data_IF_631425805736
#
_entry.id   IF_631425805736
#
_cell.length_a   1.000
_cell.length_b   1.000
_cell.length_c   1.000
_cell.angle_alpha   90.00
_cell.angle_beta   90.00
_cell.angle_gamma   90.00
#
_symmetry.space_group_name_H-M   'P 1'
#
loop_
_entity.id
_entity.type
_entity.pdbx_description
1 polymer ?
#
# COMPACT_ATOMS: atom_id res chain seq x y z
N UNK A 1 38.39 0.60 -1.98
CA UNK A 1 37.61 0.03 -0.96
C UNK A 1 36.08 0.75 -0.59
N UNK A 2 35.27 0.60 -0.39
CA UNK A 2 33.91 0.63 -0.28
C UNK A 2 33.66 0.59 1.41
N UNK A 3 33.29 1.95 1.91
CA UNK A 3 33.45 1.95 3.54
C UNK A 3 32.17 1.13 3.65
N UNK A 4 31.86 -0.06 4.25
CA UNK A 4 30.50 -0.47 4.63
C UNK A 4 29.77 0.45 6.05
N UNK A 5 28.33 1.29 5.43
CA UNK A 5 28.35 2.15 7.03
C UNK A 5 27.42 1.24 7.63
N UNK A 6 28.12 1.48 9.01
CA UNK A 6 26.91 0.87 9.54
C UNK A 6 26.03 1.74 10.59
N UNK A 7 24.70 0.86 10.32
CA UNK A 7 24.08 2.05 11.58
C UNK A 7 23.31 0.78 12.62
N UNK A 8 23.43 1.85 13.60
CA UNK A 8 22.41 1.03 14.84
C UNK A 8 20.94 0.53 14.53
N UNK A 9 20.43 -0.25 15.21
CA UNK A 9 18.92 -0.61 14.83
C UNK A 9 18.08 0.79 14.93
N UNK A 10 18.57 1.73 15.90
CA UNK A 10 17.69 3.10 15.87
C UNK A 10 17.81 3.64 15.00
N UNK A 11 18.79 4.28 14.13
CA UNK A 11 19.09 4.83 13.22
C UNK A 11 18.20 4.14 11.69
N UNK A 12 18.17 2.76 11.70
CA UNK A 12 18.15 2.39 10.62
C UNK A 12 16.06 2.21 10.99
N UNK A 13 15.82 2.27 11.54
CA UNK A 13 14.31 2.56 12.13
C UNK A 13 13.77 4.15 11.51
N UNK A 14 14.82 4.84 12.30
CA UNK A 14 14.70 6.36 11.98
C UNK A 14 14.61 6.73 10.81
N UNK A 15 15.79 5.94 10.05
CA UNK A 15 15.55 6.34 8.61
C UNK A 15 14.14 6.03 7.87
N UNK A 16 14.05 4.60 8.42
CA UNK A 16 12.87 3.74 7.47
C UNK A 16 11.41 4.76 7.33
N UNK A 17 11.35 5.23 9.24
CA UNK A 17 10.19 6.49 9.14
C UNK A 17 10.09 7.56 7.93
N UNK A 18 11.28 7.99 8.15
CA UNK A 18 12.02 9.71 7.75
C UNK A 18 11.42 9.25 6.04
N UNK A 19 12.22 8.16 5.71
CA UNK A 19 11.38 7.98 4.04
C UNK A 19 10.34 7.63 3.87
N UNK A 20 9.49 7.07 5.04
CA UNK A 20 8.08 7.15 4.52
C UNK A 20 7.13 7.79 4.90
N UNK A 21 7.73 9.30 5.56
CA UNK A 21 7.30 10.68 5.73
C UNK A 21 6.64 10.47 6.94
N UNK A 22 7.29 9.52 8.03
CA UNK A 22 6.67 10.24 9.18
C UNK A 22 7.57 11.12 10.19
N UNK A 23 7.93 11.52 8.61
CA UNK A 23 9.43 12.51 9.49
C UNK A 23 9.05 13.80 9.00
N UNK A 24 8.92 15.35 9.30
CA UNK A 24 8.45 16.57 9.12
C UNK A 24 7.91 17.36 10.32
N UNK A 25 7.36 18.70 9.72
CA UNK A 25 6.48 19.55 9.91
C UNK A 25 5.42 18.79 10.24
N UNK A 26 4.57 19.03 11.02
CA UNK A 26 2.77 19.12 11.70
C UNK A 26 2.12 18.96 10.27
N UNK A 27 1.32 18.37 10.26
CA UNK A 27 0.33 18.31 8.52
C UNK A 27 -0.43 19.41 8.82
N UNK A 28 -0.71 20.25 7.54
CA UNK A 28 -1.51 21.70 7.20
C UNK A 28 -2.51 21.14 7.70
N UNK A 29 -3.62 22.26 8.34
CA UNK A 29 -4.91 22.09 9.08
C UNK A 29 -5.69 21.55 7.50
N UNK A 30 -5.63 22.11 6.50
CA UNK A 30 -6.29 21.40 5.40
C UNK A 30 -5.26 20.77 4.24
N UNK A 31 -5.58 19.36 4.14
CA UNK A 31 -5.10 18.48 3.12
C UNK A 31 -5.26 19.00 1.76
N UNK A 32 -4.31 19.46 0.68
CA UNK A 32 -4.66 19.03 -0.88
C UNK A 32 -4.09 18.28 -1.28
N UNK A 33 -4.64 18.52 -3.02
CA UNK A 33 -4.26 17.40 -3.49
C UNK A 33 -2.44 17.29 -3.35
N UNK A 34 -2.03 17.89 -3.66
CA UNK A 34 -0.21 18.60 -4.18
C UNK A 34 0.03 17.45 -2.77
N UNK A 35 -0.17 17.73 -1.66
CA UNK A 35 0.16 17.06 -0.31
C UNK A 35 0.07 15.11 -0.74
N UNK A 36 -1.68 14.97 -1.13
CA UNK A 36 -1.50 13.42 -1.16
C UNK A 36 -0.76 13.30 -2.66
N UNK A 37 -0.64 13.98 -3.75
CA UNK A 37 0.11 13.41 -4.50
C UNK A 37 2.13 13.48 -4.20
N UNK A 38 2.39 14.19 -3.75
CA UNK A 38 3.73 14.23 -2.83
C UNK A 38 3.83 13.14 -2.31
N UNK A 39 2.99 12.71 -1.24
CA UNK A 39 3.03 11.22 -0.61
C UNK A 39 2.95 10.20 -1.18
N UNK A 40 2.22 10.08 -2.16
CA UNK A 40 2.11 9.07 -3.08
C UNK A 40 3.34 8.78 -4.41
N UNK A 41 3.97 9.92 -4.91
CA UNK A 41 5.18 9.80 -5.22
C UNK A 41 6.06 9.37 -4.29
N UNK A 42 6.32 10.10 -3.17
CA UNK A 42 7.31 9.71 -2.28
C UNK A 42 7.57 7.71 -1.51
N UNK A 43 6.34 7.50 -1.53
CA UNK A 43 5.62 5.72 -1.31
C UNK A 43 6.08 4.91 -2.85
N UNK A 44 6.09 5.80 -3.67
CA UNK A 44 5.80 5.37 -5.27
C UNK A 44 4.25 4.18 -5.19
N UNK A 45 3.66 3.83 -4.25
CA UNK A 45 2.53 2.72 -4.18
C UNK A 45 1.41 2.95 -3.05
N UNK A 46 0.32 2.60 -3.68
CA UNK A 46 -0.76 2.23 -2.36
C UNK A 46 -0.99 1.14 -2.54
N UNK A 47 -1.19 -0.41 -1.80
CA UNK A 47 -1.80 -1.33 -1.97
C UNK A 47 -3.48 -0.92 -2.19
N UNK A 48 -4.28 -2.01 -3.04
CA UNK A 48 -5.20 -1.62 -2.95
C UNK A 48 -5.89 -3.13 -2.75
N UNK A 49 -6.64 -3.32 -1.08
CA UNK A 49 -7.18 -4.45 -0.74
C UNK A 49 -8.72 -3.50 -0.79
N UNK A 50 -9.74 -4.73 -0.72
CA UNK A 50 -11.11 -4.78 -1.05
C UNK A 50 -11.91 -4.45 0.69
N UNK A 51 -10.99 -4.87 2.31
CA UNK A 51 -11.24 -5.12 3.36
C UNK A 51 -11.78 -3.72 4.04
N UNK A 52 -13.35 -3.90 4.37
CA UNK A 52 -14.26 -2.52 4.79
C UNK A 52 -14.77 -2.47 5.95
N UNK A 53 -13.59 -3.47 6.82
CA UNK A 53 -13.96 -3.49 8.21
C UNK A 53 -13.80 -1.69 8.83
N UNK A 54 -13.28 -0.83 8.59
CA UNK A 54 -12.86 0.49 9.21
C UNK A 54 -13.25 1.30 8.06
N UNK A 55 -12.06 1.35 6.84
CA UNK A 55 -12.75 1.79 5.41
C UNK A 55 -11.43 0.85 4.94
N UNK A 56 -11.61 1.07 3.18
CA UNK A 56 -10.60 0.44 2.34
C UNK A 56 -9.32 1.02 2.69
N UNK A 57 -8.25 -0.12 2.48
CA UNK A 57 -7.06 0.00 2.73
C UNK A 57 -6.19 1.31 2.32
N UNK A 58 -6.30 1.33 1.07
CA UNK A 58 -5.30 2.35 0.36
C UNK A 58 -6.04 3.68 0.98
N UNK A 59 -7.08 4.04 1.73
CA UNK A 59 -7.02 5.43 2.06
C UNK A 59 -6.26 5.68 3.11
N UNK A 60 -5.62 4.61 3.76
CA UNK A 60 -4.63 4.61 5.34
C UNK A 60 -3.58 5.36 5.89
N UNK A 61 -3.16 4.50 4.71
CA UNK A 61 -1.77 5.16 4.63
C UNK A 61 -1.39 6.37 4.19
N UNK A 62 -2.21 6.90 3.80
CA UNK A 62 -2.02 8.40 3.58
C UNK A 62 -2.55 9.28 4.93
N UNK A 63 -4.18 8.69 5.45
CA UNK A 63 -4.65 9.16 6.85
C UNK A 63 -3.59 9.24 7.72
N UNK A 64 -2.38 8.02 8.32
CA UNK A 64 -1.00 7.25 8.90
C UNK A 64 -0.35 8.78 8.74
N UNK A 65 -0.69 9.59 7.81
CA UNK A 65 0.84 10.68 7.65
C UNK A 65 0.55 11.78 7.80
N UNK A 66 -0.70 12.34 6.76
CA UNK A 66 -1.38 13.05 6.57
C UNK A 66 -2.39 13.85 7.39
N UNK A 67 -3.22 13.09 8.55
CA UNK A 67 -4.58 13.24 8.80
C UNK A 67 -5.66 13.06 8.38
N UNK A 68 -6.59 14.01 8.99
CA UNK A 68 -8.04 13.81 8.23
C UNK A 68 -7.52 14.33 6.36
N UNK A 69 -8.36 13.83 5.66
CA UNK A 69 -8.06 14.64 4.34
C UNK A 69 -9.44 13.70 3.49
N UNK A 70 -9.69 14.45 2.75
CA UNK A 70 -11.41 14.41 1.80
C UNK A 70 -10.49 12.92 0.76
N UNK A 71 -11.24 11.89 1.06
CA UNK A 71 -10.86 10.65 0.22
C UNK A 71 -11.05 10.82 -1.77
N UNK A 72 -11.54 11.85 -1.66
CA UNK A 72 -12.36 12.33 -3.06
C UNK A 72 -10.45 12.74 -3.76
N UNK A 73 -9.76 13.33 -2.93
CA UNK A 73 -8.65 13.69 -3.13
C UNK A 73 -7.48 12.47 -4.03
N UNK A 74 -8.10 11.42 -3.43
CA UNK A 74 -7.47 10.03 -3.56
C UNK A 74 -8.23 9.69 -4.71
N UNK A 75 -9.22 9.96 -4.78
CA UNK A 75 -10.51 9.26 -5.93
C UNK A 75 -10.39 9.98 -7.45
N UNK A 76 -9.93 11.71 -6.91
CA UNK A 76 -9.91 12.21 -8.35
C UNK A 76 -7.97 12.06 -8.88
N UNK A 77 -7.15 11.43 -8.03
CA UNK A 77 -6.07 11.47 -8.55
C UNK A 77 -5.82 10.04 -9.10
N UNK A 78 -6.62 8.67 -8.95
CA UNK A 78 -6.64 7.39 -9.25
C UNK A 78 -7.68 7.29 -10.49
N UNK A 79 -9.18 8.16 -10.43
CA UNK A 79 -9.69 7.48 -11.19
C UNK A 79 -10.83 8.68 -11.61
N UNK A 80 -10.27 9.92 -11.51
CA UNK A 80 -10.46 10.86 -12.43
C UNK A 80 -10.30 11.21 -14.28
N UNK A 81 -10.72 11.82 -14.84
CA UNK A 81 -10.44 12.61 -16.28
C UNK A 81 -9.41 13.47 -16.50
N UNK A 82 -8.27 13.69 -17.32
CA UNK A 82 -7.42 14.57 -17.43
C UNK A 82 -6.44 14.67 -16.28
N UNK A 83 -6.16 16.04 -16.34
CA UNK A 83 -4.91 16.81 -15.52
C UNK A 83 -5.41 16.77 -14.15
N UNK A 84 -6.87 16.15 -13.39
CA UNK A 84 -6.70 15.58 -12.14
C UNK A 84 -6.21 14.40 -12.07
N UNK A 85 -6.04 13.46 -12.85
CA UNK A 85 -6.00 12.04 -13.07
C UNK A 85 -3.81 11.98 -12.58
N UNK A 86 -3.39 11.55 -11.58
CA UNK A 86 -2.15 11.63 -11.04
C UNK A 86 -1.45 9.90 -10.95
N UNK A 87 -2.36 9.36 -10.92
CA UNK A 87 -1.96 7.76 -10.86
C UNK A 87 -2.83 6.81 -11.51
N UNK A 88 -2.45 5.67 -12.06
CA UNK A 88 -2.68 4.51 -12.23
C UNK A 88 -2.87 3.17 -11.61
N UNK A 89 -3.78 2.00 -12.13
CA UNK A 89 -4.15 0.71 -11.28
C UNK A 89 -3.13 -0.10 -12.33
N UNK A 90 -1.93 -1.17 -11.15
CA UNK A 90 -1.67 -2.13 -12.02
C UNK A 90 -1.29 -3.16 -10.89
N UNK A 91 -0.23 -4.51 -11.19
CA UNK A 91 0.03 -4.85 -10.27
C UNK A 91 1.30 -4.69 -10.00
N UNK A 92 1.46 -3.68 -8.97
CA UNK A 92 2.71 -3.36 -8.10
C UNK A 92 3.32 -4.35 -7.06
N UNK A 93 2.88 -4.21 -6.06
CA UNK A 93 2.86 -5.02 -4.48
C UNK A 93 1.29 -5.50 -4.54
N UNK A 94 0.90 -6.20 -5.11
CA UNK A 94 -0.77 -7.10 -5.61
C UNK A 94 -1.20 -5.82 -6.26
N UNK A 95 -2.65 -5.59 -6.66
CA UNK A 95 -3.27 -4.52 -6.61
C UNK A 95 -3.28 -3.44 -6.56
N UNK A 96 -2.84 -2.25 -7.10
CA UNK A 96 -1.80 -0.84 -6.64
C UNK A 96 -2.47 0.30 -6.98
N UNK A 97 -2.52 0.95 -6.61
CA UNK A 97 -2.65 2.66 -7.24
C UNK A 97 -1.11 2.87 -7.01
N UNK A 98 -0.53 3.53 -8.47
CA UNK A 98 0.95 3.95 -8.59
C UNK A 98 0.85 5.43 -9.37
N UNK A 99 1.69 6.23 -9.48
CA UNK A 99 2.00 7.33 -9.74
C UNK A 99 2.38 7.17 -11.10
N UNK A 100 1.81 8.02 -12.02
CA UNK A 100 1.80 7.99 -13.68
C UNK A 100 3.11 7.72 -14.37
N UNK A 101 4.25 8.57 -13.32
CA UNK A 101 5.63 9.02 -13.69
C UNK A 101 6.06 7.10 -13.33
N UNK A 102 5.32 6.34 -12.88
CA UNK A 102 6.19 5.43 -13.17
C UNK A 102 5.51 3.83 -13.90
N UNK A 103 4.72 4.53 -14.90
CA UNK A 103 3.94 3.58 -15.78
C UNK A 103 5.01 3.23 -16.79
N UNK A 104 6.23 3.83 -17.57
CA UNK A 104 7.21 3.18 -18.03
C UNK A 104 7.93 2.36 -17.31
N UNK A 105 8.18 2.49 -16.09
CA UNK A 105 8.96 1.52 -15.13
C UNK A 105 7.82 -0.13 -15.38
N UNK A 106 6.85 0.04 -15.50
CA UNK A 106 5.42 -1.08 -15.74
C UNK A 106 5.57 -2.16 -16.65
N UNK A 107 6.11 -1.19 -17.97
CA UNK A 107 5.90 -1.52 -19.52
C UNK A 107 6.11 -3.24 -19.39
N UNK A 108 7.88 -3.17 -19.23
CA UNK A 108 8.06 -4.94 -19.12
C UNK A 108 7.34 -5.95 -18.23
N UNK A 109 6.94 -5.53 -17.58
CA UNK A 109 5.63 -6.35 -17.05
C UNK A 109 4.76 -6.70 -17.31
N UNK A 110 3.56 -5.50 -18.32
CA UNK A 110 3.20 -5.95 -19.54
C UNK A 110 3.29 -6.62 -20.66
N UNK A 111 4.87 -6.47 -21.08
CA UNK A 111 5.10 -7.03 -22.06
C UNK A 111 5.80 -8.50 -21.79
N UNK A 112 5.65 -9.17 -20.60
CA UNK A 112 5.83 -10.23 -19.82
C UNK A 112 4.91 -10.97 -19.90
N UNK A 113 3.91 -10.02 -19.19
CA UNK A 113 2.34 -10.62 -19.25
C UNK A 113 1.76 -10.84 -20.23
N UNK A 114 2.10 -10.47 -21.26
CA UNK A 114 1.35 -10.57 -22.98
C UNK A 114 1.90 -11.80 -23.15
N UNK A 115 3.39 -12.35 -22.81
CA UNK A 115 4.00 -13.74 -23.46
C UNK A 115 3.54 -15.06 -22.07
N UNK A 116 2.74 -14.40 -21.20
CA UNK A 116 2.36 -15.41 -19.96
C UNK A 116 3.37 -15.42 -19.13
N UNK A 117 4.38 -14.72 -18.96
CA UNK A 117 5.41 -15.11 -18.07
C UNK A 117 4.71 -14.01 -16.56
N UNK A 118 6.09 -14.28 -15.50
CA UNK A 118 5.72 -13.43 -14.70
C UNK A 118 4.26 -13.10 -13.99
N UNK A 119 2.74 -14.01 -14.52
CA UNK A 119 1.36 -14.13 -13.76
C UNK A 119 0.92 -15.19 -13.48
N UNK A 120 0.00 -14.71 -12.63
CA UNK A 120 -1.10 -16.18 -12.49
C UNK A 120 -1.17 -17.50 -13.18
N UNK A 121 -0.42 -18.51 -13.17
CA UNK A 121 -0.82 -19.56 -14.24
C UNK A 121 -2.01 -19.77 -14.24
N UNK A 122 -3.31 -19.59 -13.73
CA UNK A 122 -4.63 -19.50 -14.60
C UNK A 122 -4.77 -19.00 -15.69
N UNK A 123 -4.55 -17.57 -15.66
CA UNK A 123 -4.49 -16.02 -16.72
C UNK A 123 -3.50 -16.64 -17.34
N UNK A 124 -2.29 -17.35 -17.50
CA UNK A 124 -1.32 -17.61 -18.49
C UNK A 124 -1.87 -18.33 -19.40
N UNK A 125 -2.23 -19.17 -18.57
CA UNK A 125 -3.53 -21.16 -19.14
C UNK A 125 -4.13 -20.15 -20.25
N UNK A 126 -5.08 -19.24 -19.37
CA UNK A 126 -6.23 -18.60 -20.28
C UNK A 126 -5.81 -17.77 -21.72
N UNK A 127 -4.51 -17.56 -21.37
CA UNK A 127 -4.28 -16.41 -22.37
C UNK A 127 -3.06 -17.26 -23.71
N UNK A 128 -3.40 -18.27 -23.48
CA UNK A 128 -2.89 -19.47 -24.49
C UNK A 128 -4.01 -20.28 -25.29
N UNK A 129 -5.18 -20.42 -24.35
CA UNK A 129 -5.92 -21.98 -24.70
C UNK A 129 -7.25 -20.58 -25.16
N UNK A 130 -7.47 -19.66 -24.70
CA UNK A 130 -9.05 -18.54 -25.21
C UNK A 130 -8.42 -17.03 -26.03
N UNK A 131 -7.15 -17.07 -26.91
CA UNK A 131 -7.11 -16.10 -27.88
C UNK A 131 -8.51 -15.30 -28.70
N UNK A 132 -9.64 -16.55 -28.93
CA UNK A 132 -10.74 -16.23 -29.88
C UNK A 132 -11.31 -15.07 -28.77
N UNK A 133 -11.63 -15.11 -27.45
CA UNK A 133 -12.28 -14.68 -26.31
C UNK A 133 -11.68 -13.36 -26.02
N UNK A 134 -10.16 -13.62 -25.69
CA UNK A 134 -9.62 -12.29 -25.61
C UNK A 134 -9.86 -11.27 -26.51
N UNK A 135 -9.70 -11.54 -28.09
CA UNK A 135 -9.70 -10.51 -28.66
C UNK A 135 -11.22 -10.07 -29.06
N UNK A 136 -12.37 -10.66 -28.59
CA UNK A 136 -13.83 -10.54 -28.71
C UNK A 136 -14.05 -9.38 -27.51
N UNK A 137 -13.56 -9.56 -26.78
CA UNK A 137 -13.32 -8.71 -25.56
C UNK A 137 -12.37 -7.42 -25.75
N UNK A 138 -11.39 -7.33 -26.25
CA UNK A 138 -10.88 -5.79 -26.76
C UNK A 138 -11.27 -5.53 -27.52
N UNK A 139 -12.19 -5.53 -28.65
CA UNK A 139 -13.10 -5.22 -29.65
C UNK A 139 -14.40 -4.47 -29.29
N UNK A 140 -14.79 -5.20 -27.93
CA UNK A 140 -15.85 -4.70 -27.27
C UNK A 140 -15.54 -3.48 -26.56
N UNK A 141 -14.24 -3.37 -25.88
CA UNK A 141 -13.72 -2.24 -25.29
C UNK A 141 -13.19 -1.52 -26.62
N UNK A 142 -12.68 -1.44 -27.60
CA UNK A 142 -12.74 -0.58 -28.38
C UNK A 142 -14.06 -0.28 -29.12
N UNK A 143 -15.00 -1.17 -29.71
CA UNK A 143 -16.30 -0.28 -29.71
C UNK A 143 -17.07 0.90 -28.60
N UNK A 144 -16.76 0.40 -27.37
CA UNK A 144 -18.13 0.23 -25.99
C UNK A 144 -17.54 1.10 -25.29
N UNK A 145 -16.17 1.56 -25.19
CA UNK A 145 -14.86 2.11 -24.19
C UNK A 145 -14.88 1.48 -23.08
N UNK A 146 -14.92 2.20 -21.89
CA UNK A 146 -15.16 1.76 -20.30
C UNK A 146 -15.92 0.69 -19.78
N UNK A 147 -15.63 -0.70 -19.69
CA UNK A 147 -16.60 -1.31 -19.76
C UNK A 147 -15.93 -2.00 -18.34
N UNK A 148 -16.88 -3.02 -17.39
CA UNK A 148 -17.36 -3.26 -16.31
C UNK A 148 -17.20 -5.24 -16.43
N UNK A 149 -16.66 -6.05 -16.24
CA UNK A 149 -17.14 -7.18 -16.23
C UNK A 149 -18.14 -7.86 -16.27
N UNK A 150 -19.09 -6.97 -15.70
CA UNK A 150 -20.74 -7.34 -15.55
C UNK A 150 -21.21 -6.90 -16.29
N UNK A 151 -20.57 -6.27 -17.60
CA UNK A 151 -21.19 -5.42 -18.56
C UNK A 151 -20.66 -6.47 -19.75
N UNK A 152 -20.00 -7.16 -20.00
CA UNK A 152 -19.70 -7.90 -21.01
C UNK A 152 -20.43 -9.24 -20.77
N UNK A 153 -20.74 -10.15 -19.88
CA UNK A 153 -21.03 -11.37 -19.41
C UNK A 153 -22.65 -11.75 -20.03
N UNK A 154 -22.65 -13.03 -20.88
CA UNK A 154 -23.53 -13.50 -21.61
C UNK A 154 -24.51 -14.87 -20.76
N UNK A 155 -23.95 -14.95 -19.54
CA UNK A 155 -24.72 -15.74 -18.89
C UNK A 155 -25.93 -15.40 -18.08
N UNK A 156 -26.86 -15.92 -18.45
CA UNK A 156 -28.32 -15.80 -17.91
C UNK A 156 -28.52 -16.59 -16.49
N UNK A 157 -27.46 -17.85 -16.07
CA UNK A 157 -27.83 -17.81 -14.89
C UNK A 157 -26.64 -17.20 -13.43
N UNK A 158 -26.87 -17.70 -12.80
CA UNK A 158 -26.51 -16.91 -11.61
C UNK A 158 -25.24 -17.08 -11.35
N UNK A 159 -24.18 -16.40 -11.28
CA UNK A 159 -22.32 -16.71 -11.13
C UNK A 159 -22.26 -17.30 -9.83
N UNK A 160 -21.50 -18.69 -9.27
CA UNK A 160 -21.19 -19.32 -8.61
C UNK A 160 -20.62 -19.10 -7.17
N UNK A 161 -19.61 -19.19 -7.11
CA UNK A 161 -18.42 -18.53 -5.67
C UNK A 161 -17.91 -17.40 -6.28
N UNK A 162 -17.24 -17.18 -5.47
CA UNK A 162 -16.18 -15.97 -5.59
C UNK A 162 -15.01 -15.99 -6.55
N UNK A 163 -14.52 -17.54 -6.79
CA UNK A 163 -13.46 -17.85 -7.74
C UNK A 163 -14.25 -18.33 -9.12
N UNK A 164 -15.57 -18.17 -9.13
CA UNK A 164 -16.18 -19.09 -10.41
C UNK A 164 -16.04 -16.88 -11.44
N UNK A 165 -15.24 -16.64 -12.13
CA UNK A 165 -15.00 -15.92 -12.85
C UNK A 165 -15.39 -16.19 -14.28
N UNK A 166 -16.13 -15.60 -14.97
CA UNK A 166 -16.67 -15.96 -16.50
C UNK A 166 -15.43 -15.61 -17.52
N UNK A 167 -15.47 -16.04 -18.98
CA UNK A 167 -14.36 -16.11 -19.61
C UNK A 167 -14.10 -14.32 -20.10
N UNK A 168 -15.47 -13.72 -19.96
CA UNK A 168 -14.58 -12.30 -20.04
C UNK A 168 -13.89 -11.32 -19.35
N UNK A 169 -14.39 -11.93 -17.76
CA UNK A 169 -13.85 -11.36 -16.62
C UNK A 169 -12.09 -11.96 -16.88
N UNK A 170 -11.93 -13.22 -17.28
CA UNK A 170 -10.36 -13.51 -17.66
C UNK A 170 -9.89 -12.89 -18.28
N UNK A 171 -10.50 -12.62 -19.95
CA UNK A 171 -10.14 -12.06 -20.39
C UNK A 171 -9.59 -10.50 -20.51
N UNK A 172 -10.67 -9.59 -19.60
CA UNK A 172 -10.47 -8.64 -19.21
C UNK A 172 -9.17 -8.62 -18.35
N UNK A 173 -8.84 -9.65 -16.97
CA UNK A 173 -7.84 -9.49 -16.01
C UNK A 173 -6.60 -9.65 -17.19
N UNK A 174 -6.55 -10.76 -18.02
CA UNK A 174 -5.27 -11.08 -18.78
C UNK A 174 -4.93 -9.74 -19.59
N UNK A 175 -5.87 -9.10 -20.34
CA UNK A 175 -5.68 -7.94 -20.78
C UNK A 175 -5.21 -6.60 -19.92
N UNK A 176 -5.40 -6.51 -18.77
CA UNK A 176 -4.81 -5.58 -17.85
C UNK A 176 -3.86 -6.02 -17.64
N UNK A 177 -3.60 -7.27 -17.00
CA UNK A 177 -2.17 -7.92 -17.24
C UNK A 177 -0.89 -7.48 -18.42
N UNK A 178 -1.52 -7.76 -19.40
CA UNK A 178 -0.77 -7.24 -20.50
C UNK A 178 -0.73 -5.94 -20.81
N UNK A 179 -1.37 -5.27 -20.14
CA UNK A 179 -1.20 -3.52 -20.35
C UNK A 179 -2.06 -2.63 -21.70
N UNK A 180 -2.79 -3.82 -22.34
CA UNK A 180 -3.90 -3.63 -23.54
C UNK A 180 -4.83 -2.88 -23.30
N UNK A 181 -5.42 -3.03 -21.71
CA UNK A 181 -6.72 -2.47 -21.62
C UNK A 181 -6.35 -2.11 -19.73
N UNK A 182 -7.12 -0.64 -19.66
CA UNK A 182 -6.31 -0.40 -18.05
C UNK A 182 -7.66 0.39 -17.44
N UNK A 183 -7.33 0.59 -16.26
CA UNK A 183 -8.97 1.33 -15.42
C UNK A 183 -8.94 2.40 -14.94
N UNK A 184 -10.26 2.28 -16.35
CA UNK A 184 -11.03 3.91 -16.42
C UNK A 184 -11.20 4.70 -15.24
N UNK A 185 -11.53 3.98 -14.25
CA UNK A 185 -12.21 4.45 -13.37
C UNK A 185 -13.19 2.95 -12.46
N UNK A 186 -13.80 3.35 -11.53
CA UNK A 186 -14.56 2.04 -10.79
C UNK A 186 -15.89 2.74 -10.64
N UNK A 187 -16.75 1.61 -10.42
CA UNK A 187 -18.18 1.08 -9.96
C UNK A 187 -18.70 1.05 -8.59
N UNK A 188 -18.20 1.08 -7.36
CA UNK A 188 -18.42 0.88 -6.24
C UNK A 188 -16.79 -0.03 -6.26
N UNK A 189 -16.61 -1.02 -6.41
CA UNK A 189 -15.07 -1.97 -6.50
C UNK A 189 -15.18 -2.56 -8.05
N UNK A 190 -15.80 -2.71 -8.89
CA UNK A 190 -15.78 -3.06 -9.97
C UNK A 190 -14.95 -2.30 -10.38
N UNK A 191 -13.76 -2.53 -11.31
CA UNK A 191 -13.42 -2.39 -12.46
C UNK A 191 -14.10 -1.64 -13.69
N UNK A 192 -13.70 -0.52 -14.15
CA UNK A 192 -14.04 -0.25 -15.74
C UNK A 192 -13.07 0.21 -16.42
N UNK A 193 -12.74 -1.20 -17.55
CA UNK A 193 -11.58 -0.84 -18.53
C UNK A 193 -11.56 -0.16 -19.75
N UNK A 194 -11.04 0.58 -19.96
CA UNK A 194 -10.59 0.78 -21.39
C UNK A 194 -9.20 1.01 -22.02
N UNK A 195 -8.93 1.35 -22.97
CA UNK A 195 -7.89 1.29 -23.92
C UNK A 195 -6.89 2.21 -22.84
N UNK A 196 -5.54 2.33 -22.95
CA UNK A 196 -4.79 3.01 -22.35
C UNK A 196 -4.51 4.05 -23.10
N UNK A 197 -4.34 4.74 -23.82
CA UNK A 197 -4.82 6.03 -24.90
C UNK A 197 -5.85 6.58 -24.82
N UNK A 198 -7.18 6.17 -24.05
CA UNK A 198 -8.46 6.71 -23.73
C UNK A 198 -8.24 7.70 -21.92
N UNK A 199 -7.16 6.81 -21.06
CA UNK A 199 -7.56 7.14 -19.88
C UNK A 199 -6.01 7.71 -19.17
N UNK A 200 -4.82 7.14 -19.94
CA UNK A 200 -3.47 8.08 -19.82
C UNK A 200 -3.24 8.99 -20.74
N UNK A 201 -2.49 9.73 -20.06
CA UNK A 201 -2.17 11.57 -20.95
C UNK A 201 -1.41 10.76 -21.59
N UNK A 202 -1.39 11.30 -22.83
CA UNK A 202 -0.59 10.65 -24.04
C UNK A 202 1.30 11.13 -24.01
N UNK A 203 1.29 12.43 -23.29
CA UNK A 203 2.96 12.23 -22.44
C UNK A 203 2.99 11.25 -21.49
N UNK A 204 2.58 10.43 -21.69
CA UNK A 204 3.06 9.04 -20.50
C UNK A 204 3.54 8.33 -21.43
N UNK A 205 2.83 7.65 -22.95
CA UNK A 205 2.35 6.88 -23.34
C UNK A 205 3.25 7.30 -24.62
N UNK A 206 3.57 8.16 -25.20
CA UNK A 206 4.88 8.41 -25.73
C UNK A 206 6.09 8.20 -25.10
N UNK A 207 6.37 8.37 -24.19
CA UNK A 207 7.84 7.76 -23.54
C UNK A 207 8.64 6.61 -24.09
N UNK A 208 9.82 6.81 -24.30
CA UNK A 208 10.49 5.37 -24.76
C UNK A 208 10.35 4.24 -23.51
N UNK A 209 10.29 2.88 -24.69
CA UNK A 209 10.47 2.60 -24.21
C UNK A 209 11.90 1.80 -23.41
N UNK A 210 11.80 2.08 -21.92
CA UNK A 210 12.89 1.39 -21.27
C UNK A 210 13.08 -0.32 -21.37
N UNK A 211 14.44 -0.73 -21.21
CA UNK A 211 14.43 -1.90 -21.13
C UNK A 211 14.02 -2.37 -20.24
N UNK A 212 13.88 -4.01 -19.89
CA UNK A 212 13.10 -4.80 -18.57
C UNK A 212 14.44 -4.09 -17.29
N UNK A 213 15.42 -4.11 -18.11
CA UNK A 213 16.95 -3.86 -16.71
C UNK A 213 16.91 -2.33 -16.40
N UNK A 214 16.57 -1.52 -16.96
CA UNK A 214 16.22 0.12 -16.88
C UNK A 214 15.33 0.32 -16.13
N UNK A 215 14.10 -0.48 -16.52
CA UNK A 215 12.87 -0.21 -15.51
C UNK A 215 12.82 -0.82 -13.70
N UNK A 216 13.63 -2.28 -14.15
CA UNK A 216 13.87 -2.71 -12.53
C UNK A 216 14.91 -1.90 -11.91
N UNK A 217 15.89 -1.56 -12.36
CA UNK A 217 16.81 -0.64 -11.45
C UNK A 217 15.99 0.50 -11.10
N UNK A 218 15.61 1.23 -12.05
CA UNK A 218 14.52 2.14 -11.75
C UNK A 218 13.46 2.03 -10.26
N UNK A 219 12.73 0.77 -10.47
CA UNK A 219 11.87 0.15 -9.14
C UNK A 219 12.32 0.06 -8.37
N UNK A 220 13.68 -0.47 -8.04
CA UNK A 220 14.68 -0.81 -7.08
C UNK A 220 15.14 0.49 -6.31
N UNK A 221 15.70 1.47 -6.78
CA UNK A 221 15.92 2.50 -6.56
C UNK A 221 14.64 3.19 -5.73
N UNK A 222 13.69 3.37 -6.39
CA UNK A 222 12.57 4.20 -5.96
C UNK A 222 12.00 2.68 -4.52
N UNK A 223 12.16 1.86 -4.31
CA UNK A 223 12.01 0.71 -3.41
C UNK A 223 13.45 0.97 -2.25
N UNK A 224 14.44 1.70 -2.38
CA UNK A 224 15.39 2.43 -1.45
C UNK A 224 15.26 3.59 -1.22
N UNK A 225 14.61 4.49 -1.87
CA UNK A 225 13.96 5.54 -1.59
C UNK A 225 12.51 5.73 -0.51
N UNK A 226 11.98 4.78 -0.65
CA UNK A 226 10.72 4.83 -0.03
C UNK A 226 10.96 3.73 1.25
N UNK A 227 11.60 2.69 1.11
CA UNK A 227 12.02 2.12 2.10
C UNK A 227 13.10 2.67 3.44
N UNK A 228 13.92 3.78 2.75
CA UNK A 228 15.87 4.41 2.99
C UNK A 228 16.74 3.45 3.71
N UNK A 229 16.44 2.45 4.29
CA UNK A 229 17.73 1.01 4.29
C UNK A 229 16.75 -0.25 4.22
N UNK A 230 16.80 -1.11 4.03
CA UNK A 230 16.44 -2.31 3.36
C UNK A 230 17.01 -3.60 2.94
N UNK A 231 17.08 -4.88 2.96
CA UNK A 231 17.67 -6.29 2.29
C UNK A 231 17.48 -5.98 1.00
N UNK A 232 18.09 -7.01 0.09
CA UNK A 232 17.98 -7.36 -0.90
C UNK A 232 16.45 -7.95 -1.38
N UNK A 233 15.83 -8.96 -0.24
CA UNK A 233 14.57 -9.13 -0.46
C UNK A 233 13.53 -8.39 -0.09
N UNK A 234 13.69 -7.11 0.78
CA UNK A 234 12.57 -5.71 1.31
C UNK A 234 13.11 -5.08 -0.20
N UNK A 235 13.91 -4.19 -0.76
CA UNK A 235 13.47 -3.73 -1.93
C UNK A 235 12.87 -4.97 -2.91
N UNK A 236 13.49 -5.81 -3.29
CA UNK A 236 12.47 -6.69 -4.52
C UNK A 236 11.21 -7.10 -4.44
N UNK A 237 10.73 -7.04 -2.91
CA UNK A 237 9.29 -7.27 -2.21
C UNK A 237 8.58 -5.76 -2.69
N UNK A 238 9.16 -4.92 -2.21
CA UNK A 238 8.53 -3.70 -2.38
C UNK A 238 7.57 -3.27 -3.61
N UNK A 239 7.75 -4.16 -5.47
CA UNK A 239 7.21 -4.18 -6.35
C UNK A 239 7.17 -5.60 -7.32
N UNK A 240 7.03 -6.04 -5.99
CA UNK A 240 7.33 -7.85 -6.28
C UNK A 240 7.89 -8.35 -7.50
N UNK A 241 9.48 -7.69 -7.63
CA UNK A 241 10.28 -8.51 -8.62
C UNK A 241 11.08 -9.59 -8.43
N UNK A 242 11.01 -10.54 -9.14
CA UNK A 242 11.78 -12.05 -9.02
C UNK A 242 13.38 -11.89 -8.41
N UNK A 243 13.55 -12.84 -7.99
CA UNK A 243 14.90 -12.89 -7.41
C UNK A 243 15.82 -12.73 -8.38
N UNK A 244 15.89 -13.81 -9.43
CA UNK A 244 17.15 -13.43 -10.44
C UNK A 244 17.41 -11.95 -11.10
N UNK A 245 16.36 -11.32 -11.78
CA UNK A 245 16.19 -9.97 -12.13
C UNK A 245 16.44 -8.45 -11.03
N UNK A 246 15.85 -9.18 -9.70
CA UNK A 246 16.43 -8.05 -8.78
C UNK A 246 17.94 -8.15 -8.24
N UNK A 247 18.80 -9.62 -8.39
CA UNK A 247 20.10 -9.64 -7.75
C UNK A 247 21.09 -8.61 -8.94
N UNK A 248 21.20 -8.91 -10.34
CA UNK A 248 21.83 -8.78 -11.28
C UNK A 248 21.68 -7.15 -10.96
N UNK A 249 20.18 -6.67 -11.07
CA UNK A 249 20.16 -5.28 -11.31
C UNK A 249 20.50 -4.20 -10.24
N UNK A 250 20.76 -5.38 -8.76
CA UNK A 250 21.04 -4.33 -7.37
C UNK A 250 22.33 -4.74 -7.41
N UNK A 251 23.28 -5.72 -8.11
CA UNK A 251 24.89 -5.47 -8.25
C UNK A 251 25.41 -4.42 -8.81
N UNK A 252 24.43 -3.63 -10.50
CA UNK A 252 24.60 -3.27 -11.51
C UNK A 252 24.51 -1.46 -10.84
N UNK A 253 23.68 -1.39 -9.57
CA UNK A 253 23.14 -0.14 -9.22
C UNK A 253 24.45 -0.11 -7.84
N UNK A 254 24.63 -0.86 -7.39
CA UNK A 254 25.95 -1.00 -6.33
C UNK A 254 27.60 -0.53 -6.94
N UNK A 255 27.31 -1.16 -8.11
CA UNK A 255 28.80 -0.60 -9.42
C UNK A 255 28.61 0.73 -9.63
N UNK A 256 27.36 1.00 -10.07
CA UNK A 256 27.07 2.58 -10.12
C UNK A 256 27.78 3.25 -8.92
N UNK A 257 27.52 2.81 -8.53
CA UNK A 257 27.44 3.81 -6.82
C UNK A 257 25.80 4.39 -6.45
N UNK A 258 25.13 4.02 -7.49
CA UNK A 258 23.82 4.80 -6.87
C UNK A 258 22.73 3.84 -5.58
N UNK A 259 23.28 2.93 -5.29
CA UNK A 259 23.18 2.68 -4.03
C UNK A 259 24.36 2.30 -3.48
N UNK A 260 24.45 1.95 -1.69
CA UNK A 260 25.31 1.77 -0.99
C UNK A 260 24.86 0.52 -0.34
N UNK A 261 25.58 -0.73 0.21
CA UNK A 261 26.00 -1.87 0.98
C UNK A 261 26.26 -1.49 2.23
N UNK A 262 25.42 -1.59 2.94
CA UNK A 262 25.64 -0.70 4.59
C UNK A 262 25.58 -2.28 5.63
N UNK A 263 26.04 -2.22 6.59
CA UNK A 263 25.20 -3.29 7.83
C UNK A 263 24.23 -2.34 9.09
N UNK A 264 23.41 -3.32 9.42
CA UNK A 264 22.59 -2.65 10.83
C UNK A 264 22.50 -3.62 11.64
N UNK A 265 22.43 -3.29 12.87
CA UNK A 265 22.67 -3.94 14.32
C UNK A 265 21.21 -4.90 14.60
N UNK A 266 21.98 -6.13 14.61
CA UNK A 266 21.21 -7.25 14.72
C UNK A 266 20.82 -7.49 13.17
N UNK A 267 20.81 -7.24 12.19
CA UNK A 267 20.30 -7.85 10.77
C UNK A 267 21.70 -8.70 10.79
N UNK A 268 21.19 -10.55 9.69
CA UNK A 268 22.13 -11.31 9.20
C UNK A 268 22.68 -10.94 7.92
N UNK A 269 21.99 -10.33 7.06
CA UNK A 269 22.27 -10.11 5.99
C UNK A 269 22.49 -8.79 5.53
N UNK A 270 23.07 -7.96 4.75
CA UNK A 270 23.81 -6.78 4.46
C UNK A 270 22.80 -5.76 3.91
N UNK A 271 22.17 -4.81 4.38
CA UNK A 271 21.48 -3.71 3.60
C UNK A 271 21.80 -2.75 2.86
N UNK A 272 20.74 -2.45 2.34
CA UNK A 272 21.11 -1.21 1.02
C UNK A 272 20.50 0.28 1.53
N UNK A 273 21.23 1.30 1.09
CA UNK A 273 20.54 2.48 0.97
C UNK A 273 21.05 3.37 -0.25
N UNK A 274 20.44 4.49 -0.11
CA UNK A 274 20.81 5.44 -1.20
C UNK A 274 22.14 6.16 -0.39
N UNK A 275 22.73 6.48 -1.19
CA UNK A 275 24.17 7.67 -1.18
C UNK A 275 23.53 8.71 -0.10
N UNK A 276 24.28 9.04 0.80
CA UNK A 276 24.25 10.13 1.70
C UNK A 276 23.09 10.15 2.66
N UNK A 277 22.89 8.83 3.45
CA UNK A 277 21.89 8.66 4.22
C UNK A 277 21.26 9.52 5.64
N UNK A 278 20.64 10.24 5.12
CA UNK A 278 20.04 11.43 6.40
C UNK A 278 19.11 11.24 7.19
N UNK A 279 19.50 10.11 8.17
CA UNK A 279 19.12 10.45 9.39
C UNK A 279 19.04 11.03 10.16
N UNK A 280 17.22 11.07 10.76
CA UNK A 280 17.02 12.05 11.70
C UNK A 280 17.31 11.97 12.92
N UNK A 281 17.86 12.68 14.13
CA UNK A 281 18.14 12.72 15.43
C UNK A 281 17.15 12.53 16.22
N UNK A 282 15.76 12.49 15.52
CA UNK A 282 14.36 11.52 16.45
C UNK A 282 13.27 11.62 15.43
N UNK A 283 12.11 10.75 15.79
CA UNK A 283 10.87 11.10 14.78
C UNK A 283 9.72 10.84 15.72
N UNK A 284 9.13 11.89 15.82
CA UNK A 284 8.30 12.26 16.65
C UNK A 284 6.63 12.17 16.14
N UNK A 285 5.90 10.94 15.57
CA UNK A 285 4.97 10.08 14.96
C UNK A 285 3.66 9.72 15.86
N UNK A 286 2.64 9.97 15.97
CA UNK A 286 1.31 8.57 15.83
C UNK A 286 0.80 8.14 15.08
N UNK A 287 0.58 6.86 14.87
CA UNK A 287 -0.28 6.65 13.52
C UNK A 287 -1.01 5.26 13.82
N UNK A 288 -2.35 5.50 13.80
CA UNK A 288 -2.71 3.78 13.25
C UNK A 288 -2.53 3.17 12.30
N UNK A 289 -1.51 2.37 11.66
CA UNK A 289 -1.26 1.87 10.34
C UNK A 289 -1.97 0.49 9.80
N UNK A 290 -2.10 1.00 7.94
CA UNK A 290 -2.67 -0.13 7.69
C UNK A 290 -1.95 -1.67 7.85
N UNK A 291 -2.84 -2.76 8.15
CA UNK A 291 -2.12 -4.19 7.57
C UNK A 291 -1.46 -4.48 6.55
N UNK A 292 -1.79 -3.32 5.61
CA UNK A 292 -1.25 -3.39 3.95
C UNK A 292 -0.49 -2.20 4.06
N UNK A 293 0.10 -1.09 5.00
CA UNK A 293 1.12 0.00 4.59
C UNK A 293 2.27 -0.76 4.26
N UNK A 294 3.41 0.32 3.44
CA UNK A 294 4.18 -0.32 2.94
C UNK A 294 4.79 -0.05 4.20
N UNK A 295 5.20 0.00 5.09
CA UNK A 295 5.87 0.11 6.90
C UNK A 295 5.57 -1.26 7.04
N UNK A 296 4.78 -2.07 6.76
CA UNK A 296 4.10 -3.25 7.42
C UNK A 296 4.23 -4.15 7.14
N UNK A 297 3.37 -4.28 5.60
CA UNK A 297 3.48 -5.80 4.18
C UNK A 297 4.53 -6.33 4.74
N UNK A 298 5.87 -6.47 4.65
CA UNK A 298 6.71 -6.99 4.45
C UNK A 298 6.87 -7.67 6.35
N UNK A 299 6.67 -8.56 7.11
CA UNK A 299 6.44 -8.77 8.40
C UNK A 299 7.81 -9.25 8.96
N UNK A 300 8.65 -9.98 8.13
CA UNK A 300 9.73 -9.61 8.69
C UNK A 300 10.63 -8.38 8.38
N UNK A 301 10.46 -7.71 7.23
CA UNK A 301 11.18 -6.36 8.04
C UNK A 301 10.91 -5.32 9.58
N UNK A 302 9.06 -5.49 9.14
CA UNK A 302 8.73 -5.12 10.34
C UNK A 302 9.42 -5.43 11.93
N UNK A 303 9.45 -6.52 12.02
CA UNK A 303 10.05 -7.35 12.59
C UNK A 303 11.35 -7.61 13.04
N UNK A 304 12.24 -6.88 12.26
CA UNK A 304 13.71 -6.46 12.27
C UNK A 304 14.31 -5.60 12.47
N UNK A 305 12.68 -4.24 12.33
CA UNK A 305 13.25 -2.94 12.37
C UNK A 305 12.39 -2.73 13.98
N UNK A 306 11.28 -3.06 13.95
CA UNK A 306 10.55 -2.92 15.33
C UNK A 306 10.29 -3.97 16.48
N UNK A 307 11.03 -4.97 16.30
CA UNK A 307 10.65 -5.97 17.44
C UNK A 307 8.94 -6.35 17.29
N UNK A 308 8.70 -6.22 15.93
CA UNK A 308 7.05 -6.22 15.99
C UNK A 308 6.47 -7.47 15.44
N UNK A 309 6.32 -8.44 16.09
CA UNK A 309 5.79 -9.84 14.85
C UNK A 309 4.09 -9.65 14.24
N UNK A 310 4.27 -9.02 13.24
CA UNK A 310 2.20 -9.11 13.12
C UNK A 310 2.04 -10.13 12.26
N UNK A 311 0.96 -10.50 12.33
CA UNK A 311 0.04 -11.34 11.51
C UNK A 311 -1.37 -10.73 11.59
N UNK A 312 -1.76 -10.75 10.35
CA UNK A 312 -3.72 -10.15 9.95
C UNK A 312 -3.99 -11.31 10.62
N UNK A 313 -5.16 -11.47 10.59
CA UNK A 313 -6.34 -12.66 11.25
C UNK A 313 -7.71 -12.65 10.94
N UNK A 314 -7.83 -11.90 9.96
CA UNK A 314 -9.47 -11.55 8.97
C UNK A 314 -9.88 -12.87 8.93
N UNK A 315 -9.16 -14.03 8.18
CA UNK A 315 -9.11 -15.09 7.58
C UNK A 315 -9.28 -16.19 9.07
N UNK A 316 -8.64 -16.06 10.04
CA UNK A 316 -8.31 -17.01 11.02
C UNK A 316 -10.32 -16.65 11.70
N UNK A 317 -10.32 -17.73 12.06
CA UNK A 317 -12.01 -18.41 12.85
C UNK A 317 -12.32 -17.48 14.26
N UNK A 318 -13.20 -17.37 14.48
CA UNK A 318 -13.07 -15.68 15.66
C UNK A 318 -12.24 -16.82 16.83
N UNK A 319 -13.03 -17.99 17.35
CA UNK A 319 -12.38 -18.68 18.05
C UNK A 319 -10.56 -18.68 18.14
N UNK A 320 -9.99 -18.65 17.37
CA UNK A 320 -8.33 -18.57 16.94
C UNK A 320 -7.98 -17.60 16.78
N UNK A 321 -8.31 -16.13 16.76
CA UNK A 321 -8.06 -14.99 16.79
C UNK A 321 -6.97 -14.55 17.94
N UNK A 322 -5.67 -14.07 18.11
CA UNK A 322 -5.21 -13.44 19.19
C UNK A 322 -5.02 -12.38 19.14
N UNK A 323 -4.62 -10.93 17.95
CA UNK A 323 -4.82 -9.99 17.97
C UNK A 323 -6.13 -9.39 17.62
N UNK A 324 -7.18 -10.00 17.26
CA UNK A 324 -8.17 -9.39 17.07
C UNK A 324 -8.76 -9.51 15.40
N UNK A 325 -9.83 -8.97 14.84
CA UNK A 325 -10.34 -8.96 13.45
C UNK A 325 -9.24 -8.09 12.05
N UNK A 326 -9.52 -6.77 12.92
CA UNK A 326 -9.13 -5.85 11.78
C UNK A 326 -8.34 -5.10 12.46
N UNK A 327 -7.15 -5.45 12.55
CA UNK A 327 -5.79 -5.11 13.76
C UNK A 327 -4.74 -3.77 12.75
N UNK A 328 -5.24 -2.75 13.92
CA UNK A 328 -3.89 -1.92 12.85
C UNK A 328 -2.96 -2.00 14.53
N UNK A 329 -1.86 -1.50 13.85
CA UNK A 329 -0.39 -1.64 14.41
C UNK A 329 -0.48 0.06 14.62
N UNK A 330 -0.18 0.28 16.01
CA UNK A 330 -0.20 1.71 16.90
C UNK A 330 1.44 1.78 16.67
N UNK A 331 1.89 2.79 15.83
CA UNK A 331 3.24 3.81 15.87
C UNK A 331 3.29 4.86 16.72
N UNK A 332 4.22 4.53 17.81
CA UNK A 332 4.54 5.63 18.57
C UNK A 332 5.61 6.11 19.09
N UNK A 333 5.71 7.53 18.30
CA UNK A 333 7.17 7.88 18.09
C UNK A 333 8.65 6.86 17.37
N UNK A 334 9.17 6.27 17.60
CA UNK A 334 9.76 5.50 17.44
C UNK A 334 9.44 3.74 17.79
N UNK A 335 8.70 3.36 17.94
CA UNK A 335 8.32 2.25 18.30
C UNK A 335 6.68 1.76 17.77
N UNK A 336 6.59 0.44 17.53
CA UNK A 336 5.03 0.17 17.05
C UNK A 336 4.43 -0.32 18.55
N UNK A 337 3.76 0.21 19.45
CA UNK A 337 3.87 0.05 20.88
C UNK A 337 2.42 -0.04 21.13
N UNK A 338 1.49 -0.62 20.29
CA UNK A 338 0.36 -1.17 20.65
C UNK A 338 -0.07 -1.78 19.22
N UNK A 339 -1.13 -2.55 19.31
CA UNK A 339 -2.16 -3.35 18.11
C UNK A 339 -3.43 -3.01 18.88
N UNK A 340 -4.53 -2.18 18.05
CA UNK A 340 -5.73 -2.19 18.23
C UNK A 340 -7.02 -2.62 17.22
N UNK A 341 -7.81 -3.08 17.69
CA UNK A 341 -8.99 -3.88 16.61
C UNK A 341 -10.16 -3.36 16.64
N UNK A 342 -10.59 -2.94 15.36
CA UNK A 342 -11.31 -1.85 15.40
C UNK A 342 -12.23 -2.09 14.18
N UNK A 343 -13.41 -1.55 14.60
CA UNK A 343 -14.55 -1.30 13.34
C UNK A 343 -15.53 -0.22 13.18
N UNK A 344 -15.74 0.07 11.60
CA UNK A 344 -16.59 1.28 11.50
C UNK A 344 -17.62 0.87 11.52
N UNK A 345 -18.71 1.23 12.92
CA UNK A 345 -20.06 0.79 12.76
C UNK A 345 -21.05 1.91 12.92
N UNK A 346 -20.94 2.08 11.12
CA UNK A 346 -21.72 3.21 10.66
C UNK A 346 -22.93 3.29 10.65
N UNK A 347 -23.97 2.44 10.81
CA UNK A 347 -24.95 2.65 11.58
C UNK A 347 -25.33 2.56 12.50
N UNK A 348 -24.25 2.84 13.49
CA UNK A 348 -24.30 3.26 15.11
C UNK A 348 -23.29 4.54 15.25
N UNK A 349 -23.30 5.35 13.96
CA UNK A 349 -22.21 6.59 14.10
C UNK A 349 -21.00 6.38 14.71
N UNK A 350 -20.03 5.34 15.34
CA UNK A 350 -19.38 4.85 15.81
C UNK A 350 -17.95 4.06 15.57
N UNK A 351 -17.04 4.62 15.49
CA UNK A 351 -15.59 3.85 15.35
C UNK A 351 -15.98 2.86 16.47
N UNK A 352 -16.04 1.80 16.64
CA UNK A 352 -15.84 0.44 17.84
C UNK A 352 -14.37 0.33 17.81
N UNK A 353 -13.62 0.26 19.06
CA UNK A 353 -12.81 -0.24 19.44
C UNK A 353 -13.10 -2.09 20.17
N UNK A 354 -12.53 -2.93 19.64
CA UNK A 354 -13.08 -4.03 20.10
C UNK A 354 -11.85 -5.18 21.09
N UNK A 355 -10.43 -4.42 20.66
CA UNK A 355 -9.64 -4.64 21.54
C UNK A 355 -8.50 -3.49 21.51
N UNK A 356 -7.85 -3.62 22.68
CA UNK A 356 -6.59 -3.12 22.92
C UNK A 356 -5.32 -4.01 23.49
N UNK A 357 -4.63 -3.74 22.74
CA UNK A 357 -3.45 -4.69 23.07
C UNK A 357 -2.07 -3.91 23.14
N UNK A 358 -1.47 -3.34 23.97
CA UNK A 358 -0.03 -2.89 24.74
C UNK A 358 0.74 -3.96 24.11
N UNK A 359 1.83 -3.85 23.41
CA UNK A 359 3.24 -4.11 23.22
C UNK A 359 4.31 -3.53 24.27
N UNK A 360 4.67 -4.68 24.79
CA UNK A 360 6.09 -4.43 25.68
C UNK A 360 6.75 -3.30 25.42
N UNK A 361 7.15 -2.39 26.21
CA UNK A 361 7.26 -2.25 27.58
C UNK A 361 5.81 -1.48 28.33
N UNK A 362 4.81 -1.24 27.17
CA UNK A 362 3.46 -0.78 27.37
C UNK A 362 3.86 0.74 26.92
N UNK A 363 2.42 1.17 26.42
CA UNK A 363 2.40 2.83 26.65
C UNK A 363 2.31 3.31 27.84
N UNK A 364 3.44 4.47 27.98
CA UNK A 364 3.03 5.47 29.20
C UNK A 364 1.90 6.41 28.84
N UNK A 365 1.68 7.28 29.43
CA UNK A 365 0.11 8.09 29.49
C UNK A 365 0.23 9.13 28.09
N UNK A 366 1.35 9.55 27.62
CA UNK A 366 1.67 10.09 26.57
C UNK A 366 1.20 9.61 25.66
N UNK A 367 1.58 8.15 25.24
CA UNK A 367 1.53 7.16 24.21
C UNK A 367 -0.25 7.18 24.41
N UNK A 368 -0.43 7.08 25.56
CA UNK A 368 -1.86 6.52 25.83
C UNK A 368 -2.86 7.64 25.18
N UNK A 369 -2.60 9.52 25.79
CA UNK A 369 -2.93 10.23 25.11
C UNK A 369 -2.94 10.28 23.38
N UNK A 370 -1.91 9.90 23.02
CA UNK A 370 -1.57 10.20 21.62
C UNK A 370 -2.08 8.74 21.11
N UNK A 371 -2.73 7.97 21.44
CA UNK A 371 -3.52 7.01 20.87
C UNK A 371 -4.99 7.41 21.18
N UNK A 372 -5.50 8.14 22.02
CA UNK A 372 -6.80 8.49 22.01
C UNK A 372 -6.93 9.52 21.23
N UNK A 373 -6.19 10.59 21.08
CA UNK A 373 -6.26 11.40 20.23
C UNK A 373 -6.30 10.88 17.91
N UNK A 374 -5.82 10.13 17.91
CA UNK A 374 -5.62 9.09 16.96
C UNK A 374 -6.80 8.24 16.90
N UNK A 375 -7.77 7.66 17.84
CA UNK A 375 -8.73 6.98 17.64
C UNK A 375 -10.13 8.05 17.14
N UNK A 376 -10.24 9.52 18.03
CA UNK A 376 -10.58 10.42 17.88
C UNK A 376 -10.98 11.18 16.67
N UNK A 377 -9.83 11.88 16.27
CA UNK A 377 -9.22 12.12 14.37
C UNK A 377 -9.84 10.94 13.44
N UNK A 378 -9.56 9.57 13.83
CA UNK A 378 -9.74 8.46 13.01
C UNK A 378 -11.71 8.25 12.89
N UNK A 379 -12.01 8.56 14.08
CA UNK A 379 -13.65 8.47 14.31
C UNK A 379 -13.91 9.94 13.22
N UNK A 380 -13.48 11.13 13.54
CA UNK A 380 -13.72 12.20 12.92
C UNK A 380 -13.73 12.13 11.40
N UNK A 381 -12.27 12.20 10.64
CA UNK A 381 -12.53 11.26 9.43
C UNK A 381 -13.35 10.66 8.81
N UNK A 382 -13.87 9.69 9.32
CA UNK A 382 -14.45 8.58 8.73
C UNK A 382 -16.04 8.89 9.21
N UNK A 383 -16.75 10.06 9.42
CA UNK A 383 -18.18 10.76 10.34
C UNK A 383 -18.50 9.78 10.99
N UNK A 384 -17.96 9.36 11.94
CA UNK A 384 -18.48 8.54 13.21
C UNK A 384 -18.48 9.72 14.80
N UNK A 385 -19.38 10.05 14.98
CA UNK A 385 -19.25 10.90 16.32
C UNK A 385 -18.93 10.28 17.70
N UNK A 386 -18.80 9.12 18.00
CA UNK A 386 -18.34 8.37 19.16
C UNK A 386 -17.31 7.61 18.67
N UNK A 387 -16.12 7.23 20.07
CA UNK A 387 -15.48 6.31 20.09
C UNK A 387 -15.89 5.54 21.28
N UNK A 388 -16.49 4.20 20.63
CA UNK A 388 -16.83 3.34 21.58
C UNK A 388 -15.62 2.31 21.79
N UNK A 389 -15.59 2.29 23.31
CA UNK A 389 -14.78 0.76 23.47
C UNK A 389 -15.79 0.06 24.18
N UNK A 390 -15.35 -1.15 23.37
CA UNK A 390 -16.36 -2.36 23.34
C UNK A 390 -15.60 -3.72 24.19
N UNK A 391 -13.99 -3.22 24.92
CA UNK A 391 -13.25 -3.92 25.19
C UNK A 391 -13.16 -3.68 27.18
N UNK A 392 -12.60 -4.61 27.83
CA UNK A 392 -13.03 -4.51 29.09
C UNK A 392 -11.17 -4.55 29.52
N UNK A 393 -10.40 -4.84 29.01
CA UNK A 393 -9.05 -4.75 29.73
C UNK A 393 -8.40 -3.81 30.38
N UNK A 394 -7.53 -3.49 30.80
CA UNK A 394 -6.54 -2.64 31.84
C UNK A 394 -6.48 -1.57 30.97
N UNK A 395 -5.68 -2.31 29.71
CA UNK A 395 -5.78 -0.87 28.59
C UNK A 395 -6.99 0.05 28.17
N UNK A 396 -7.92 -0.63 28.35
CA UNK A 396 -9.52 0.06 27.55
C UNK A 396 -9.86 0.60 29.15
N UNK A 397 -9.10 0.75 30.20
CA UNK A 397 -9.29 1.75 31.35
C UNK A 397 -8.82 3.22 31.06
N UNK A 398 -7.43 2.97 30.99
CA UNK A 398 -6.78 3.58 30.86
C UNK A 398 -6.97 5.02 29.43
N UNK A 399 -7.22 4.44 28.49
CA UNK A 399 -7.70 5.00 26.83
C UNK A 399 -9.08 5.62 27.42
N UNK A 400 -10.21 5.11 28.45
CA UNK A 400 -11.41 5.36 28.75
C UNK A 400 -11.14 6.88 29.39
N UNK A 401 -10.29 6.81 30.02
CA UNK A 401 -9.76 8.33 30.84
C UNK A 401 -8.85 9.34 30.24
N UNK A 402 -8.26 8.95 29.16
CA UNK A 402 -7.63 9.34 28.25
C UNK A 402 -8.21 10.03 27.32
N UNK A 403 -9.16 9.47 26.54
CA UNK A 403 -10.93 9.75 25.87
C UNK A 403 -11.64 11.45 26.32
N UNK A 404 -11.31 10.79 27.54
CA UNK A 404 -12.19 11.24 28.15
C UNK A 404 -12.05 13.33 28.40
N UNK A 405 -10.82 12.80 28.78
CA UNK A 405 -9.32 14.04 29.15
C UNK A 405 -9.52 14.86 27.77
N UNK A 406 -9.84 14.61 26.12
CA UNK A 406 -9.58 14.92 24.76
C UNK A 406 -11.10 14.84 24.30
N UNK A 407 -12.78 14.68 24.94
CA UNK A 407 -13.70 15.22 24.53
C UNK A 407 -14.13 16.40 25.68
N UNK A 408 -13.84 16.44 26.80
CA UNK A 408 -13.87 17.86 27.86
C UNK A 408 -12.48 19.10 27.55
N UNK A 409 -11.73 18.97 26.86
CA UNK A 409 -10.98 20.38 26.07
C UNK A 409 -11.21 20.36 24.57
#
# INVERSE_FOLDING_TARGET
MSTSSYFSLLQARRLALSSQGFGGRQPPALVKSIQVNRLIERLGILQIDSVNALVRSHYLPLFSRLGCYSSALLDQAAWSQGRQRTLFEYWGHEASLLPLSMFPLMRWRMARAGRGEDIYQQLARFGREHQDIIRRVLGSVQELGALGAGSLSTRQERAGPWWDWSAEKHALEWLFAAGEVTVAGRRGFERLYDLPERVLPAVILQQPMLSEDEAQRGLLLHAANALGIATEKDLRDYFRLNPGDARSRLAELLEAGALLSCEVQGWRQPAFCLPEPKVPRKVEASALLSPFDSLIWERGRTERLFDFRYRLEIYTPRDKRVYGYYVLPFLHNERISARVDLRAERAHGRLAVHAVHEEEPGLDDQGMLALAVNLRRMADWLGLAQVKLNCQRVSAARLRVALAGIEGA
#
